data_IF_284730411531
#
_entry.id   IF_284730411531
#
_cell.length_a   1.000
_cell.length_b   1.000
_cell.length_c   1.000
_cell.angle_alpha   90.00
_cell.angle_beta   90.00
_cell.angle_gamma   90.00
#
_symmetry.space_group_name_H-M   'P 1'
#
loop_
_entity.id
_entity.type
_entity.pdbx_description
1 polymer ?
#
# COMPACT_ATOMS: atom_id res chain seq x y z
N UNK A 1 1.66 10.63 -2.81
CA UNK A 1 1.85 9.68 -2.05
C UNK A 1 3.33 8.86 -2.72
N UNK A 2 3.40 9.06 -4.02
CA UNK A 2 4.66 8.50 -4.71
C UNK A 2 5.91 9.11 -4.17
N UNK A 3 5.83 10.79 -3.92
CA UNK A 3 7.22 11.21 -3.53
C UNK A 3 7.23 11.16 -1.75
N UNK A 4 6.08 11.06 -1.12
CA UNK A 4 6.31 10.48 0.56
C UNK A 4 6.82 9.43 0.30
N UNK A 5 6.17 8.39 -0.07
CA UNK A 5 6.77 7.25 -0.64
C UNK A 5 8.24 6.73 -0.74
N UNK A 6 8.82 7.90 -1.61
CA UNK A 6 10.09 7.87 -2.11
C UNK A 6 11.44 8.70 -0.98
N UNK A 7 10.85 9.50 -0.02
CA UNK A 7 11.27 9.92 0.83
C UNK A 7 11.45 9.09 2.31
N UNK A 8 10.37 8.21 2.48
CA UNK A 8 10.33 7.23 3.55
C UNK A 8 10.73 5.87 3.66
N UNK A 9 12.00 5.83 3.75
CA UNK A 9 12.53 4.72 3.20
C UNK A 9 12.27 3.11 4.21
N UNK A 10 11.01 3.19 4.67
CA UNK A 10 10.35 2.43 5.39
C UNK A 10 9.06 1.96 4.36
N UNK A 11 8.79 2.40 3.53
CA UNK A 11 8.19 2.25 2.73
C UNK A 11 8.69 0.98 1.40
N UNK A 12 8.24 -0.04 1.08
CA UNK A 12 9.29 -0.91 0.64
C UNK A 12 8.38 -0.54 -1.08
N UNK A 13 7.00 -1.34 -0.55
CA UNK A 13 5.97 -1.07 -1.90
C UNK A 13 4.24 -0.93 -1.70
N UNK A 14 3.89 -0.11 -2.82
CA UNK A 14 2.70 0.37 -2.20
C UNK A 14 1.66 -0.72 -3.45
N UNK A 15 0.67 -1.52 -3.11
CA UNK A 15 -0.51 -2.09 -4.27
C UNK A 15 -1.29 -1.38 -4.05
N UNK A 16 -1.78 -0.93 -5.07
CA UNK A 16 -3.43 -0.74 -5.51
C UNK A 16 -4.27 -1.97 -5.38
N UNK A 17 -5.17 -1.96 -4.94
CA UNK A 17 -6.18 -3.03 -5.04
C UNK A 17 -7.60 -3.28 -4.43
N UNK A 18 -8.53 -3.95 -5.13
CA UNK A 18 -9.91 -3.33 -4.79
C UNK A 18 -10.40 -3.05 -5.84
N UNK A 19 -11.74 -2.26 -6.14
CA UNK A 19 -12.52 -2.24 -7.00
C UNK A 19 -11.50 -1.20 -8.41
N UNK A 20 -10.62 -0.11 -7.73
CA UNK A 20 -9.83 0.49 -8.83
C UNK A 20 -8.95 -0.46 -9.39
N UNK A 21 -8.53 -0.74 -9.26
CA UNK A 21 -7.21 -2.34 -9.74
C UNK A 21 -7.83 -3.37 -10.18
N UNK A 22 -9.26 -3.40 -9.99
CA UNK A 22 -10.21 -4.29 -11.01
C UNK A 22 -11.05 -3.64 -12.12
N UNK A 23 -10.77 -2.27 -12.10
CA UNK A 23 -11.40 -1.12 -13.05
C UNK A 23 -13.03 -1.19 -13.13
N UNK A 24 -13.43 -1.97 -11.88
CA UNK A 24 -15.04 -1.98 -11.47
C UNK A 24 -15.33 -0.64 -10.85
N UNK A 25 -14.59 0.30 -10.33
CA UNK A 25 -14.39 1.20 -9.16
C UNK A 25 -15.81 2.26 -9.48
N UNK A 26 -16.78 3.03 -9.07
CA UNK A 26 -17.49 4.11 -9.09
C UNK A 26 -17.32 5.04 -8.43
N UNK A 27 -18.38 6.15 -8.46
CA UNK A 27 -17.91 7.86 -8.08
C UNK A 27 -17.69 7.55 -6.82
N UNK A 28 -18.79 6.81 -6.02
CA UNK A 28 -18.27 6.71 -4.87
C UNK A 28 -17.05 5.42 -3.72
N UNK A 29 -16.92 4.62 -4.92
CA UNK A 29 -15.46 3.68 -4.14
C UNK A 29 -14.39 4.54 -3.62
N UNK A 30 -14.02 3.73 -2.59
CA UNK A 30 -12.76 4.07 -1.85
C UNK A 30 -11.92 3.33 -2.74
N UNK A 31 -10.26 4.12 -2.14
CA UNK A 31 -8.99 3.79 -3.06
C UNK A 31 -8.71 3.03 -1.34
N UNK A 32 -8.30 1.16 -1.78
CA UNK A 32 -7.66 0.38 -1.68
C UNK A 32 -5.90 0.29 -1.78
N UNK A 33 -5.32 0.60 -0.52
CA UNK A 33 -3.56 0.65 -0.36
C UNK A 33 -3.24 -0.09 0.10
N UNK A 34 -2.50 -1.49 -0.07
CA UNK A 34 -1.91 -2.04 0.62
C UNK A 34 -0.26 -1.46 0.82
N UNK A 35 0.21 -1.34 1.91
CA UNK A 35 1.52 -1.01 1.97
C UNK A 35 2.68 -2.10 2.48
N UNK A 36 3.52 -2.70 1.62
CA UNK A 36 4.30 -3.52 2.52
C UNK A 36 5.73 -2.69 2.54
N UNK A 37 6.36 -2.71 4.05
CA UNK A 37 7.13 -1.76 4.98
C UNK A 37 8.29 -2.43 5.41
N UNK A 38 9.38 -2.21 5.30
CA UNK A 38 10.55 -3.01 5.62
C UNK A 38 10.85 -2.61 7.49
N UNK A 39 9.98 -1.83 7.79
CA UNK A 39 9.69 -1.59 9.21
C UNK A 39 8.23 -1.23 9.59
N UNK A 40 7.53 -2.04 10.32
CA UNK A 40 6.42 -2.04 10.99
C UNK A 40 5.96 -0.76 11.58
N UNK A 41 6.99 -0.69 12.49
CA UNK A 41 6.82 0.00 13.45
C UNK A 41 5.99 1.78 13.38
N UNK A 42 7.05 2.05 11.81
CA UNK A 42 6.63 3.23 10.90
C UNK A 42 5.01 3.35 10.57
N UNK A 43 4.28 2.48 10.66
CA UNK A 43 2.99 2.08 10.09
C UNK A 43 2.14 3.33 10.54
N UNK A 44 1.98 3.40 12.35
CA UNK A 44 0.83 4.56 12.51
C UNK A 44 1.37 6.11 12.46
N UNK A 45 2.73 6.66 11.78
CA UNK A 45 3.73 7.66 11.27
C UNK A 45 2.72 7.83 9.69
N UNK A 46 2.96 7.04 9.00
CA UNK A 46 2.53 6.81 8.34
C UNK A 46 0.81 6.85 7.69
N UNK A 47 0.09 6.15 8.07
CA UNK A 47 -1.35 6.91 8.57
C UNK A 47 -1.82 7.88 9.01
N UNK A 48 -0.87 8.48 9.73
CA UNK A 48 -0.91 9.72 10.26
C UNK A 48 -0.79 10.63 9.13
N UNK A 49 0.10 10.84 8.25
CA UNK A 49 1.33 11.56 7.26
C UNK A 49 -0.26 11.55 6.07
N UNK A 50 -0.72 10.44 5.87
CA UNK A 50 -2.07 10.26 4.99
C UNK A 50 -2.76 11.00 5.35
N UNK A 51 -3.69 10.88 6.85
CA UNK A 51 -4.45 11.49 7.28
C UNK A 51 -4.77 12.87 7.37
N UNK A 52 -3.45 13.82 7.16
CA UNK A 52 -3.29 15.13 7.27
C UNK A 52 -3.03 15.48 5.82
N UNK A 53 -2.75 14.65 4.82
CA UNK A 53 -1.97 15.18 3.80
C UNK A 53 -2.96 14.43 2.69
N UNK A 54 -3.61 13.71 2.69
CA UNK A 54 -4.35 12.91 1.44
C UNK A 54 -5.63 14.07 1.45
N UNK A 55 -5.53 15.02 0.28
CA UNK A 55 -6.36 15.88 -0.43
C UNK A 55 -7.61 14.92 -0.97
N UNK A 56 -8.64 14.18 -0.90
CA UNK A 56 -8.93 13.51 -1.53
C UNK A 56 -10.59 13.67 -0.90
N UNK A 57 -11.26 13.93 -2.40
CA UNK A 57 -12.73 13.53 -1.89
C UNK A 57 -13.53 11.95 -1.69
N UNK A 58 -12.31 11.18 -1.77
CA UNK A 58 -12.95 9.53 -1.58
C UNK A 58 -12.06 9.27 -0.52
N UNK A 59 -13.00 7.78 0.28
CA UNK A 59 -12.48 7.03 1.31
C UNK A 59 -11.14 6.40 1.00
N UNK A 60 -10.55 6.40 2.05
CA UNK A 60 -9.12 5.27 2.00
C UNK A 60 -8.83 4.41 3.05
N UNK A 61 -8.85 3.34 1.98
CA UNK A 61 -9.12 1.40 3.06
C UNK A 61 -7.17 1.21 3.31
N UNK A 62 -6.81 1.63 3.95
CA UNK A 62 -5.22 1.61 4.22
C UNK A 62 -4.96 0.33 4.85
N UNK A 63 -4.14 -0.40 4.62
CA UNK A 63 -3.98 -1.94 4.99
C UNK A 63 -1.72 -2.01 4.94
N UNK A 64 -1.47 -2.44 6.40
CA UNK A 64 -0.39 -2.74 6.46
C UNK A 64 -0.05 -4.35 6.10
N UNK A 65 0.89 -4.86 5.02
CA UNK A 65 0.77 -5.95 4.52
C UNK A 65 0.79 -7.05 5.53
N UNK A 66 2.20 -6.71 6.20
CA UNK A 66 2.90 -7.53 6.95
C UNK A 66 1.55 -7.92 8.76
N UNK A 67 0.78 -7.33 8.32
CA UNK A 67 -0.37 -7.24 9.44
C UNK A 67 -2.03 -7.41 9.26
N UNK A 68 -1.33 -7.51 7.68
CA UNK A 68 -2.72 -8.21 7.23
C UNK A 68 -3.03 -9.78 7.34
N UNK A 69 -4.12 -10.32 6.86
CA UNK A 69 -5.17 -12.25 6.98
C UNK A 69 -4.32 -12.44 5.75
N UNK A 70 -4.36 -13.48 6.06
CA UNK A 70 -3.52 -14.40 4.74
C UNK A 70 -4.43 -14.62 3.74
N UNK A 71 -6.01 -14.31 4.03
CA UNK A 71 -7.09 -14.30 2.92
C UNK A 71 -6.62 -13.00 1.92
N UNK A 72 -6.54 -11.64 2.76
CA UNK A 72 -6.56 -10.35 2.17
C UNK A 72 -5.25 -10.48 1.57
N UNK A 73 -3.97 -11.03 1.92
CA UNK A 73 -2.72 -11.07 0.70
C UNK A 73 -3.02 -11.65 0.10
N UNK A 74 -3.64 -12.96 0.06
CA UNK A 74 -3.92 -13.47 -1.30
C UNK A 74 -4.53 -12.82 -2.63
N UNK A 75 -5.55 -11.84 -1.91
CA UNK A 75 -6.60 -11.74 -2.73
C UNK A 75 -5.63 -10.06 -3.51
N UNK A 76 -4.74 -9.38 -2.61
CA UNK A 76 -3.97 -8.50 -2.75
C UNK A 76 -2.82 -8.93 -3.69
N UNK A 77 -2.62 -9.80 -3.91
CA UNK A 77 -1.24 -10.73 -4.51
C UNK A 77 -2.23 -10.98 -6.45
N UNK A 78 -3.57 -11.11 -5.75
CA UNK A 78 -3.82 -12.39 -7.50
C UNK A 78 -4.78 -10.85 -8.01
N UNK A 79 -5.12 -9.58 -7.37
CA UNK A 79 -5.75 -8.86 -8.09
C UNK A 79 -5.01 -7.30 -8.14
N UNK A 80 -4.04 -7.01 -7.07
CA UNK A 80 -2.97 -6.00 -6.73
C UNK A 80 -2.43 -5.29 -8.07
N UNK A 81 -2.33 -3.90 -8.26
CA UNK A 81 -1.56 -3.21 -9.15
C UNK A 81 -0.15 -2.53 -8.61
N UNK A 82 0.97 -2.66 -8.49
CA UNK A 82 2.03 -2.33 -8.13
C UNK A 82 2.22 -0.60 -8.67
N UNK A 83 1.70 -0.34 -7.77
CA UNK A 83 1.53 1.83 -7.48
C UNK A 83 3.25 2.24 -7.30
N UNK A 84 3.78 1.26 -6.65
CA UNK A 84 5.43 1.69 -5.89
C UNK A 84 5.93 0.76 -5.89
N UNK A 85 6.87 0.56 -6.27
CA UNK A 85 8.48 -0.28 -5.59
C UNK A 85 9.62 0.20 -5.39
N UNK A 86 9.85 0.04 -4.40
CA UNK A 86 11.57 0.40 -4.05
C UNK A 86 12.46 -0.91 -5.00
N UNK A 87 13.72 -0.70 -5.92
CA UNK A 87 14.02 -1.03 -6.45
C UNK A 87 15.04 -1.97 -5.75
N UNK A 88 14.85 -3.55 -5.58
CA UNK A 88 15.58 -4.37 -4.71
C UNK A 88 17.01 -4.14 -4.93
N UNK A 89 17.72 -3.73 -3.85
CA UNK A 89 19.22 -3.88 -3.52
C UNK A 89 19.30 -5.47 -3.82
N UNK A 90 20.29 -6.07 -4.78
CA UNK A 90 20.30 -7.28 -5.01
C UNK A 90 21.09 -7.98 -4.20
N UNK A 91 21.04 -8.04 -3.21
CA UNK A 91 21.37 -8.12 -2.02
C UNK A 91 20.24 -8.63 -0.49
N UNK A 92 19.67 -9.93 -0.13
CA UNK A 92 19.12 -10.26 0.86
C UNK A 92 17.42 -10.23 -0.31
N UNK A 93 17.32 -11.43 -0.89
CA UNK A 93 15.75 -11.79 -0.52
C UNK A 93 15.61 -13.07 0.29
N UNK A 94 14.89 -12.58 1.24
CA UNK A 94 14.09 -13.97 2.24
C UNK A 94 13.04 -14.92 1.12
N UNK A 95 13.01 -16.20 0.52
CA UNK A 95 11.89 -16.47 -0.32
C UNK A 95 10.95 -16.70 0.73
N UNK A 96 10.00 -16.43 0.18
CA UNK A 96 8.42 -16.54 0.78
C UNK A 96 8.92 -18.01 1.68
#
# INVERSE_FOLDING_TARGET
MKTYALNKSSIYRIVLYGSFARGEATQGSDIDLAFELSDVDQWSTILMYIQENAHTLRGLDLVCLKNASDNLKEKIQKEGVVIFERPKNKAITPKL
#
